data_IF_462162199047
#
_entry.id   IF_462162199047
#
_cell.length_a   1.000
_cell.length_b   1.000
_cell.length_c   1.000
_cell.angle_alpha   90.00
_cell.angle_beta   90.00
_cell.angle_gamma   90.00
#
_symmetry.space_group_name_H-M   'P 1'
#
loop_
_entity.id
_entity.type
_entity.pdbx_description
1 polymer ?
#
# COMPACT_ATOMS: atom_id res chain seq x y z
N UNK A 1 0.04 -32.07 3.72
CA UNK A 1 -1.40 -31.60 3.96
C UNK A 1 -1.84 -31.38 5.13
N UNK A 2 -2.65 -30.31 5.87
CA UNK A 2 -3.43 -30.42 6.73
C UNK A 2 -4.75 -30.34 6.68
N UNK A 3 -5.39 -31.01 7.85
CA UNK A 3 -6.84 -31.74 7.94
C UNK A 3 -7.23 -30.89 9.24
N UNK A 4 -8.43 -30.25 8.98
CA UNK A 4 -9.24 -29.38 10.72
C UNK A 4 -10.37 -29.89 10.36
N UNK A 5 -11.29 -30.19 11.94
CA UNK A 5 -12.51 -30.29 12.13
C UNK A 5 -12.84 -28.98 12.59
N UNK A 6 -13.77 -28.21 11.63
CA UNK A 6 -14.12 -26.86 11.87
C UNK A 6 -15.72 -27.29 12.26
N UNK A 7 -16.30 -26.21 12.94
CA UNK A 7 -17.62 -25.97 13.23
C UNK A 7 -18.34 -25.15 11.74
N UNK A 8 -19.05 -25.27 10.73
CA UNK A 8 -20.01 -25.18 9.90
C UNK A 8 -20.78 -23.49 10.55
N UNK A 9 -21.35 -23.49 11.58
CA UNK A 9 -21.38 -22.62 12.49
C UNK A 9 -20.81 -21.52 12.75
N UNK A 10 -19.70 -21.74 13.15
CA UNK A 10 -18.61 -20.48 13.84
C UNK A 10 -18.08 -20.04 12.10
N UNK A 11 -17.98 -20.85 11.00
CA UNK A 11 -17.44 -20.49 9.77
C UNK A 11 -18.39 -19.38 9.17
N UNK A 12 -19.76 -19.86 9.09
CA UNK A 12 -20.83 -18.80 8.63
C UNK A 12 -21.26 -17.94 9.15
N UNK A 13 -21.01 -17.51 10.53
CA UNK A 13 -21.30 -16.03 11.18
C UNK A 13 -20.27 -15.03 11.38
N UNK A 14 -19.05 -15.88 10.91
CA UNK A 14 -17.83 -15.11 11.41
C UNK A 14 -17.04 -14.54 9.41
N UNK A 15 -17.59 -15.23 8.93
CA UNK A 15 -17.10 -14.74 7.03
C UNK A 15 -17.96 -14.89 6.10
N UNK A 16 -18.24 -13.72 5.51
CA UNK A 16 -19.31 -13.77 4.35
C UNK A 16 -18.66 -14.56 3.45
N UNK A 17 -17.79 -15.67 2.66
CA UNK A 17 -17.37 -16.21 2.08
C UNK A 17 -17.91 -17.43 2.82
N UNK A 18 -17.99 -18.83 3.94
CA UNK A 18 -18.65 -19.43 4.39
C UNK A 18 -19.90 -19.36 4.54
N UNK A 19 -20.51 -17.97 4.81
CA UNK A 19 -22.02 -18.09 4.42
C UNK A 19 -22.52 -17.99 3.34
N UNK A 20 -21.79 -17.55 2.13
CA UNK A 20 -22.38 -17.82 1.00
C UNK A 20 -21.83 -18.97 0.25
N UNK A 21 -20.87 -19.57 0.58
CA UNK A 21 -20.94 -20.91 0.38
C UNK A 21 -21.84 -22.10 1.20
N UNK A 22 -22.04 -21.88 2.09
CA UNK A 22 -23.08 -22.77 2.50
C UNK A 22 -24.61 -21.97 1.86
N UNK A 23 -24.85 -21.25 1.56
CA UNK A 23 -26.20 -21.00 0.71
C UNK A 23 -26.27 -21.59 -0.77
N UNK A 24 -24.71 -21.40 -1.26
CA UNK A 24 -24.73 -22.52 -2.55
C UNK A 24 -25.13 -24.15 -2.50
N UNK A 25 -24.90 -24.52 -1.42
CA UNK A 25 -24.48 -25.89 -0.74
C UNK A 25 -23.12 -26.23 -0.98
N UNK A 26 -22.91 -26.98 0.18
CA UNK A 26 -21.67 -27.42 0.47
C UNK A 26 -21.28 -28.80 -0.50
N UNK A 27 -20.12 -28.88 -0.73
CA UNK A 27 -20.70 -30.59 -1.35
C UNK A 27 -20.29 -31.55 -0.32
N UNK A 28 -21.41 -32.53 -0.14
CA UNK A 28 -21.50 -33.25 1.03
C UNK A 28 -20.49 -34.61 0.31
N UNK A 29 -19.35 -34.43 1.39
CA UNK A 29 -18.63 -35.60 0.97
C UNK A 29 -19.33 -37.30 2.51
N UNK A 30 -19.95 -37.99 1.99
CA UNK A 30 -20.23 -38.90 2.43
C UNK A 30 -19.28 -39.59 3.13
N UNK A 31 -18.93 -39.21 4.50
CA UNK A 31 -18.44 -40.08 5.25
C UNK A 31 -18.64 -40.99 6.26
N UNK A 32 -18.38 -42.55 5.68
CA UNK A 32 -19.29 -43.30 6.71
C UNK A 32 -19.34 -42.76 8.72
N UNK A 33 -20.23 -43.08 8.97
CA UNK A 33 -20.59 -42.42 10.21
C UNK A 33 -20.60 -40.74 10.67
N UNK A 34 -21.00 -39.78 9.51
CA UNK A 34 -21.14 -38.93 9.82
C UNK A 34 -21.35 -37.66 8.60
N UNK A 35 -22.32 -36.49 8.60
CA UNK A 35 -22.09 -35.46 7.56
C UNK A 35 -20.64 -34.57 7.81
N UNK A 36 -19.83 -35.14 7.50
CA UNK A 36 -18.84 -33.81 7.21
C UNK A 36 -18.71 -33.26 5.82
N UNK A 37 -18.57 -32.06 5.33
CA UNK A 37 -17.92 -31.21 4.29
C UNK A 37 -17.01 -30.63 4.40
N UNK A 38 -16.66 -31.53 3.23
CA UNK A 38 -14.56 -30.81 3.35
C UNK A 38 -14.10 -29.93 2.09
N UNK A 39 -13.65 -28.74 3.04
CA UNK A 39 -13.73 -27.68 1.91
C UNK A 39 -11.83 -27.53 1.44
N UNK A 40 -11.60 -27.83 0.36
CA UNK A 40 -10.17 -27.72 -0.05
C UNK A 40 -9.77 -26.42 -0.10
N UNK A 41 -8.78 -26.06 0.50
CA UNK A 41 -8.25 -24.49 0.18
C UNK A 41 -6.73 -24.82 -0.21
N UNK A 42 -6.11 -24.30 -1.30
CA UNK A 42 -5.08 -24.15 -1.95
C UNK A 42 -4.37 -23.18 -2.08
N UNK A 43 -2.66 -23.06 -1.70
CA UNK A 43 -2.16 -21.74 -1.90
C UNK A 43 -2.15 -21.02 -0.80
N UNK A 44 -2.22 -20.83 0.47
CA UNK A 44 -2.53 -20.57 1.62
C UNK A 44 -1.33 -21.07 2.93
N UNK A 45 -0.85 -19.51 3.47
CA UNK A 45 0.38 -20.06 4.76
C UNK A 45 -0.29 -20.62 5.64
N UNK A 46 0.47 -22.04 5.91
CA UNK A 46 -0.50 -23.13 6.78
C UNK A 46 -0.88 -22.64 8.38
N UNK A 47 0.21 -21.85 8.93
CA UNK A 47 0.41 -21.23 10.09
C UNK A 47 -0.97 -19.88 9.98
N UNK A 48 -0.74 -18.93 9.23
CA UNK A 48 -1.68 -18.21 8.77
C UNK A 48 -3.16 -18.84 8.86
N UNK A 49 -3.29 -19.66 7.88
CA UNK A 49 -4.64 -20.31 7.89
C UNK A 49 -4.95 -21.11 9.68
N UNK A 50 -4.59 -21.64 10.28
CA UNK A 50 -4.87 -22.64 11.35
C UNK A 50 -4.71 -21.16 12.36
N UNK A 51 -4.00 -19.91 12.01
CA UNK A 51 -4.45 -18.99 13.49
C UNK A 51 -5.62 -18.36 13.10
N UNK A 52 -5.86 -18.32 11.87
CA UNK A 52 -7.11 -17.42 11.14
C UNK A 52 -8.50 -18.59 11.54
N UNK A 53 -8.32 -19.88 11.65
CA UNK A 53 -9.52 -20.53 12.26
C UNK A 53 -9.43 -20.77 13.92
N UNK A 54 -8.41 -20.96 14.22
CA UNK A 54 -8.38 -20.96 16.00
C UNK A 54 -9.66 -19.23 16.46
N UNK A 55 -9.27 -18.35 15.74
CA UNK A 55 -9.50 -17.17 16.06
C UNK A 55 -11.63 -17.15 16.01
N UNK A 56 -11.49 -17.91 14.70
CA UNK A 56 -12.93 -18.01 14.38
C UNK A 56 -13.46 -18.63 15.40
N UNK A 57 -13.15 -19.87 15.66
CA UNK A 57 -13.22 -20.57 16.88
C UNK A 57 -13.45 -20.61 18.59
N UNK A 58 -13.40 -19.42 18.26
CA UNK A 58 -12.74 -18.93 19.74
C UNK A 58 -11.56 -19.56 20.47
N UNK A 59 -10.79 -20.50 20.13
CA UNK A 59 -9.91 -21.21 20.34
C UNK A 59 -8.35 -19.89 20.87
N UNK A 60 -8.83 -19.01 21.64
CA UNK A 60 -7.92 -17.88 22.23
C UNK A 60 -6.43 -18.47 22.39
N UNK A 61 -6.49 -19.04 23.24
CA UNK A 61 -5.55 -20.00 23.91
C UNK A 61 -4.48 -19.86 23.18
N UNK A 62 -4.69 -20.81 21.70
CA UNK A 62 -3.72 -20.69 20.62
C UNK A 62 -3.49 -19.77 19.79
N UNK A 63 -4.20 -18.55 19.88
CA UNK A 63 -3.44 -17.46 18.85
C UNK A 63 -2.17 -16.71 19.18
N UNK A 64 -1.35 -16.79 19.08
CA UNK A 64 -0.46 -15.85 19.34
C UNK A 64 -1.03 -14.13 19.62
N UNK A 65 0.05 -13.93 20.51
CA UNK A 65 -0.19 -13.21 21.01
C UNK A 65 0.89 -11.55 20.34
N UNK A 66 1.75 -12.32 19.97
CA UNK A 66 3.06 -11.71 19.08
C UNK A 66 2.89 -12.16 17.72
N UNK A 67 2.94 -11.36 16.64
CA UNK A 67 3.24 -12.30 15.08
C UNK A 67 4.27 -11.07 14.63
N UNK A 68 5.07 -11.99 13.67
CA UNK A 68 5.53 -10.79 12.34
C UNK A 68 4.82 -10.41 11.37
N UNK A 69 5.14 -8.74 10.80
CA UNK A 69 4.56 -8.25 10.16
C UNK A 69 4.38 -9.00 8.41
N UNK A 70 5.19 -10.39 8.35
CA UNK A 70 4.86 -10.75 7.04
C UNK A 70 4.08 -11.97 7.10
N UNK A 71 3.80 -12.46 8.65
CA UNK A 71 2.84 -13.14 9.35
C UNK A 71 1.75 -12.52 9.34
N UNK A 72 1.62 -11.71 9.76
CA UNK A 72 0.13 -10.63 10.08
C UNK A 72 -0.47 -10.07 8.62
N UNK A 73 0.66 -9.79 7.41
CA UNK A 73 0.16 -9.74 6.34
C UNK A 73 -0.84 -11.04 5.62
N UNK A 74 -0.19 -12.22 5.82
CA UNK A 74 -0.85 -13.50 5.50
C UNK A 74 -1.96 -13.75 5.93
N UNK A 75 -2.01 -13.32 7.21
CA UNK A 75 -3.38 -13.09 7.88
C UNK A 75 -4.45 -12.21 7.08
N UNK A 76 -4.00 -11.18 6.92
CA UNK A 76 -4.51 -10.53 5.93
C UNK A 76 -5.16 -10.54 4.45
N UNK A 77 -4.63 -11.69 3.96
CA UNK A 77 -4.69 -11.50 2.78
C UNK A 77 -5.85 -13.06 3.07
N UNK A 78 -5.88 -13.69 3.88
CA UNK A 78 -6.77 -14.29 4.41
C UNK A 78 -8.21 -13.59 4.76
N UNK A 79 -7.55 -12.73 5.53
CA UNK A 79 -9.02 -12.10 6.07
C UNK A 79 -9.91 -11.42 4.87
N UNK A 80 -9.04 -11.12 3.72
CA UNK A 80 -9.44 -10.48 3.14
C UNK A 80 -9.93 -11.14 1.94
N UNK A 81 -9.94 -12.25 1.64
CA UNK A 81 -10.33 -13.34 0.89
C UNK A 81 -11.81 -13.75 1.68
N UNK A 82 -11.67 -14.57 3.05
CA UNK A 82 -12.71 -14.61 3.62
C UNK A 82 -13.68 -14.08 4.13
N UNK A 83 -13.77 -12.18 4.10
CA UNK A 83 -14.47 -11.85 4.34
C UNK A 83 -14.89 -11.99 6.15
N UNK A 84 -13.76 -11.61 6.74
CA UNK A 84 -13.50 -11.92 8.00
C UNK A 84 -12.75 -10.82 8.94
N UNK A 85 -13.14 -9.63 8.84
CA UNK A 85 -11.96 -8.62 9.19
C UNK A 85 -12.72 -8.79 10.79
N UNK A 86 -14.16 -8.62 11.13
CA UNK A 86 -14.92 -8.42 12.51
C UNK A 86 -14.20 -9.11 12.98
N UNK A 87 -14.20 -10.44 12.95
CA UNK A 87 -13.54 -12.02 13.70
C UNK A 87 -11.97 -11.51 14.66
N UNK A 88 -11.09 -10.53 13.38
CA UNK A 88 -10.16 -10.96 13.90
C UNK A 88 -9.77 -9.67 14.50
N UNK A 89 -10.27 -8.25 14.40
CA UNK A 89 -10.18 -6.86 14.63
C UNK A 89 -9.60 -6.68 16.20
N UNK A 90 -9.84 -7.73 17.27
CA UNK A 90 -9.21 -7.59 18.11
C UNK A 90 -7.73 -7.86 18.20
N UNK A 91 -7.58 -8.68 17.62
CA UNK A 91 -6.20 -9.31 17.67
C UNK A 91 -5.44 -8.45 16.47
N UNK A 92 -6.23 -7.48 15.54
CA UNK A 92 -5.33 -7.15 14.49
C UNK A 92 -4.31 -5.82 15.03
N UNK A 93 -5.49 -5.77 16.00
CA UNK A 93 -4.91 -4.16 17.15
C UNK A 93 -4.03 -4.23 17.50
N UNK A 94 -4.33 -5.88 18.51
CA UNK A 94 -3.24 -5.76 19.80
C UNK A 94 -1.59 -6.80 18.87
N UNK A 95 -1.86 -6.87 17.63
CA UNK A 95 -0.83 -7.58 16.76
C UNK A 95 -0.33 -5.77 16.23
N UNK A 96 -0.78 -4.88 15.27
CA UNK A 96 -0.11 -4.01 15.20
C UNK A 96 0.06 -2.68 16.12
N UNK A 97 -0.48 -2.85 17.30
CA UNK A 97 0.31 -1.91 18.09
C UNK A 97 1.39 -2.59 18.94
N UNK A 98 2.04 -3.64 18.67
CA UNK A 98 2.97 -4.25 19.27
C UNK A 98 4.26 -4.72 17.68
N UNK A 99 4.23 -4.25 16.70
CA UNK A 99 5.21 -4.05 15.66
C UNK A 99 6.21 -2.54 16.01
N UNK A 100 6.71 -2.93 16.79
CA UNK A 100 7.65 -2.10 17.59
C UNK A 100 8.87 -1.02 15.96
N UNK A 101 8.96 -1.48 15.02
CA UNK A 101 9.47 -0.60 14.34
C UNK A 101 8.69 0.42 13.49
N UNK A 102 9.16 1.73 13.18
CA UNK A 102 8.40 2.82 13.19
C UNK A 102 8.14 2.82 11.98
N UNK A 103 7.01 3.27 11.18
CA UNK A 103 6.42 3.79 9.79
C UNK A 103 7.70 3.79 8.82
N UNK A 104 7.55 3.23 7.95
CA UNK A 104 8.39 3.33 7.29
C UNK A 104 8.35 4.86 6.13
N UNK A 105 9.48 5.31 6.33
CA UNK A 105 9.66 6.72 5.98
C UNK A 105 9.98 6.61 4.02
N UNK A 106 10.26 5.57 3.62
CA UNK A 106 10.72 4.91 2.64
C UNK A 106 10.43 4.22 1.67
N UNK A 107 10.41 4.31 0.51
CA UNK A 107 9.43 3.42 -0.35
C UNK A 107 10.04 1.95 -0.25
N UNK A 108 9.40 0.79 0.45
CA UNK A 108 10.03 -0.46 0.53
C UNK A 108 8.94 -1.93 0.58
N UNK A 109 9.76 -2.53 0.69
CA UNK A 109 8.91 -4.12 0.98
C UNK A 109 8.16 -4.16 2.63
N UNK A 110 8.32 -3.61 3.35
CA UNK A 110 7.93 -3.32 4.67
C UNK A 110 6.68 -1.79 4.42
N UNK A 111 7.11 -1.47 3.94
CA UNK A 111 6.22 -0.15 3.33
C UNK A 111 4.63 -0.56 2.80
N UNK A 112 5.19 -1.67 1.93
CA UNK A 112 3.68 -2.10 1.35
C UNK A 112 3.28 -3.43 2.09
N UNK A 113 3.90 -3.69 2.70
CA UNK A 113 3.34 -5.00 3.77
C UNK A 113 2.32 -4.15 5.04
N UNK A 114 2.83 -3.10 5.37
CA UNK A 114 2.11 -2.32 6.36
C UNK A 114 0.97 -1.71 5.72
N UNK A 115 1.01 -1.13 4.39
CA UNK A 115 -0.08 -0.84 3.78
C UNK A 115 -1.04 -1.78 3.62
N UNK A 116 -1.01 -2.52 3.17
CA UNK A 116 -1.91 -3.40 3.14
C UNK A 116 -2.47 -4.35 4.35
N UNK A 117 -1.94 -4.42 5.45
CA UNK A 117 -2.73 -4.46 6.70
C UNK A 117 -3.36 -3.28 6.86
N UNK A 118 -3.07 -2.57 7.08
CA UNK A 118 -3.92 -0.70 7.45
C UNK A 118 -5.11 -0.71 6.57
N UNK A 119 -5.17 -1.44 5.33
CA UNK A 119 -6.13 -1.38 4.10
C UNK A 119 -7.19 -2.59 5.33
N UNK A 120 -6.46 -3.80 4.91
CA UNK A 120 -7.27 -4.66 5.53
C UNK A 120 -8.26 -4.40 6.89
N UNK A 121 -7.55 -3.99 7.72
CA UNK A 121 -7.99 -3.83 9.06
C UNK A 121 -8.03 -2.19 9.52
N UNK A 122 -8.93 -1.73 8.58
CA UNK A 122 -9.23 -0.17 8.45
C UNK A 122 -8.52 0.94 9.54
N UNK A 123 -6.94 0.97 9.68
CA UNK A 123 -6.18 1.59 10.09
C UNK A 123 -6.00 3.04 9.67
N UNK A 124 -7.04 4.15 9.87
CA UNK A 124 -6.99 5.13 8.91
C UNK A 124 -5.85 5.90 9.21
N UNK A 125 -5.32 6.52 10.19
CA UNK A 125 -4.25 7.24 10.20
C UNK A 125 -3.34 6.90 9.60
N UNK A 126 -2.58 5.05 10.12
CA UNK A 126 -1.64 4.60 9.69
C UNK A 126 -1.71 4.04 7.77
N UNK A 127 -2.58 4.40 6.93
CA UNK A 127 -3.21 4.41 5.78
C UNK A 127 -2.79 5.17 5.18
N UNK A 128 -3.25 6.47 6.04
CA UNK A 128 -2.93 7.74 5.33
C UNK A 128 -1.33 8.00 5.25
N UNK A 129 -0.59 7.43 6.08
CA UNK A 129 0.97 8.07 6.20
C UNK A 129 1.32 7.40 5.51
N UNK A 130 1.23 6.12 4.89
CA UNK A 130 1.70 4.86 4.08
C UNK A 130 1.64 5.52 3.00
N UNK A 131 0.06 5.81 2.65
CA UNK A 131 -0.01 6.52 1.14
C UNK A 131 0.94 7.84 0.69
N UNK A 132 1.18 8.80 1.77
CA UNK A 132 1.52 9.83 1.53
C UNK A 132 3.23 10.09 1.22
N UNK A 133 3.79 8.25 1.87
CA UNK A 133 4.80 8.47 1.31
C UNK A 133 5.24 7.72 0.12
N UNK A 134 4.39 6.67 0.02
CA UNK A 134 4.33 6.04 -1.57
C UNK A 134 4.15 7.07 -2.50
N UNK A 135 3.28 7.98 -2.60
CA UNK A 135 3.01 9.55 -3.56
C UNK A 135 4.41 9.96 -3.48
N UNK A 136 5.13 10.24 -2.46
CA UNK A 136 6.48 11.13 -2.46
C UNK A 136 7.47 10.67 -3.22
N UNK A 137 7.60 9.42 -2.80
CA UNK A 137 8.53 8.28 -2.96
C UNK A 137 9.14 7.62 -3.92
N UNK A 138 7.82 7.06 -4.49
CA UNK A 138 7.33 6.24 -5.50
C UNK A 138 8.00 6.37 -6.70
N UNK A 139 8.77 5.89 -7.88
CA UNK A 139 9.23 6.42 -9.03
C UNK A 139 8.06 5.84 -9.96
N UNK A 140 7.19 5.50 -9.90
CA UNK A 140 6.17 4.44 -10.89
C UNK A 140 4.89 3.72 -10.03
N UNK A 141 4.18 2.96 -10.80
CA UNK A 141 2.99 2.28 -10.55
C UNK A 141 3.95 1.33 -9.41
N UNK A 142 3.25 1.17 -7.90
CA UNK A 142 3.60 0.45 -7.15
C UNK A 142 3.31 -1.18 -7.45
N UNK A 143 4.96 -1.64 -6.83
CA UNK A 143 5.00 -3.30 -6.70
C UNK A 143 3.90 -3.55 -5.73
N UNK A 144 2.88 -5.10 -6.11
CA UNK A 144 2.09 -5.20 -5.30
C UNK A 144 2.38 -6.56 -4.27
N UNK A 145 3.68 -6.87 -4.50
CA UNK A 145 4.21 -8.02 -3.75
C UNK A 145 3.25 -9.41 -3.63
N UNK A 146 2.59 -9.21 -4.95
CA UNK A 146 1.74 -10.36 -5.28
C UNK A 146 0.37 -10.06 -4.40
N UNK A 147 0.26 -9.34 -3.42
CA UNK A 147 -0.73 -9.06 -2.03
C UNK A 147 -2.26 -8.62 -3.26
N UNK A 148 -3.31 -8.91 -2.71
CA UNK A 148 -4.81 -8.14 -3.13
C UNK A 148 -5.34 -7.42 -3.14
N UNK A 149 -4.30 -5.85 -3.74
CA UNK A 149 -4.49 -4.92 -3.42
C UNK A 149 -5.37 -4.01 -4.38
N UNK A 150 -6.42 -3.77 -3.83
CA UNK A 150 -7.03 -3.26 -5.12
C UNK A 150 -6.59 -2.56 -6.51
N UNK A 151 -6.82 -2.63 -7.32
CA UNK A 151 -6.21 -1.98 -8.65
C UNK A 151 -6.88 -0.86 -8.73
N UNK A 152 -7.82 -0.43 -8.06
CA UNK A 152 -8.38 0.86 -7.93
C UNK A 152 -7.44 1.84 -7.09
N UNK A 153 -6.89 1.78 -6.01
CA UNK A 153 -6.34 1.93 -5.02
C UNK A 153 -5.12 2.13 -5.82
N UNK A 154 -4.14 1.30 -6.50
CA UNK A 154 -3.10 1.28 -7.25
C UNK A 154 -2.79 2.49 -7.80
N UNK A 155 -3.58 2.45 -8.73
CA UNK A 155 -4.18 3.57 -10.07
C UNK A 155 -4.34 5.04 -9.32
N UNK A 156 -5.02 4.91 -8.50
CA UNK A 156 -5.19 6.49 -7.42
C UNK A 156 -3.69 6.75 -6.72
N UNK A 157 -3.29 5.95 -6.48
CA UNK A 157 -1.75 6.67 -5.59
C UNK A 157 -1.19 6.90 -7.27
N UNK A 158 -0.97 6.32 -7.75
CA UNK A 158 -0.13 6.32 -9.03
C UNK A 158 -0.64 8.06 -9.85
N UNK A 159 -1.75 7.93 -9.86
CA UNK A 159 -2.38 9.63 -10.44
C UNK A 159 -2.30 10.59 -9.50
N UNK A 160 -2.14 10.27 -8.29
CA UNK A 160 -2.15 11.51 -6.83
C UNK A 160 -0.41 12.28 -7.24
N UNK A 161 0.52 10.90 -7.14
CA UNK A 161 2.46 10.79 -7.78
C UNK A 161 2.25 11.99 -9.14
N UNK A 162 1.43 11.63 -10.11
CA UNK A 162 1.35 12.31 -11.26
C UNK A 162 0.92 13.04 -11.33
N UNK A 163 0.48 14.04 -10.62
CA UNK A 163 -0.49 15.23 -10.68
C UNK A 163 0.41 15.98 -9.80
N UNK A 164 0.98 15.47 -8.90
CA UNK A 164 2.03 16.62 -7.83
C UNK A 164 3.27 16.74 -9.25
N UNK A 165 3.87 15.47 -9.59
CA UNK A 165 5.05 15.41 -10.67
C UNK A 165 4.33 16.70 -11.53
N UNK A 166 3.45 16.53 -12.17
CA UNK A 166 2.93 17.17 -13.33
C UNK A 166 3.12 18.87 -12.83
N UNK A 167 2.51 19.02 -11.56
CA UNK A 167 2.39 20.66 -11.06
C UNK A 167 3.73 21.21 -10.77
N UNK A 168 4.89 20.51 -10.25
CA UNK A 168 6.20 20.92 -9.89
C UNK A 168 6.69 21.05 -11.22
N UNK A 169 6.49 20.55 -12.73
CA UNK A 169 6.99 20.67 -13.39
C UNK A 169 6.35 22.11 -14.38
N UNK A 170 5.30 21.93 -14.51
CA UNK A 170 4.49 23.53 -14.43
C UNK A 170 4.87 25.02 -13.87
N UNK A 171 5.34 24.53 -12.69
CA UNK A 171 5.73 25.03 -11.85
C UNK A 171 7.02 25.93 -12.06
N UNK A 172 7.96 25.21 -12.63
CA UNK A 172 9.32 25.49 -12.84
C UNK A 172 9.42 26.44 -14.36
N UNK A 173 8.29 25.24 -15.04
CA UNK A 173 7.96 26.21 -16.69
C UNK A 173 7.71 27.49 -16.82
N UNK A 174 6.42 27.77 -15.43
CA UNK A 174 6.16 28.95 -15.46
C UNK A 174 7.31 30.21 -14.94
N UNK A 175 8.18 29.37 -13.89
CA UNK A 175 9.09 30.44 -13.83
C UNK A 175 10.08 30.69 -14.58
N UNK A 176 10.28 29.72 -15.23
CA UNK A 176 11.14 29.97 -16.26
C UNK A 176 11.06 31.15 -17.67
N UNK A 177 9.86 30.56 -17.39
CA UNK A 177 8.47 31.44 -18.37
C UNK A 177 9.45 33.15 -18.48
N UNK A 178 8.50 33.05 -16.86
CA UNK A 178 8.89 34.32 -16.54
C UNK A 178 10.29 35.63 -16.22
N UNK A 179 11.09 34.24 -15.69
CA UNK A 179 12.45 34.95 -15.91
C UNK A 179 13.26 35.44 -17.06
N UNK A 180 12.52 34.50 -17.88
CA UNK A 180 13.23 34.95 -19.50
C UNK A 180 12.30 36.45 -20.14
N UNK A 181 11.30 37.04 -18.97
CA UNK A 181 10.72 38.15 -19.95
C UNK A 181 11.33 39.18 -18.53
N UNK A 182 11.55 39.95 -19.05
CA UNK A 182 11.94 41.72 -18.52
C UNK A 182 10.73 42.09 -17.75
N UNK A 183 10.80 41.43 -16.02
CA UNK A 183 10.18 41.67 -15.27
C UNK A 183 10.67 43.00 -14.20
N UNK A 184 10.17 44.18 -14.29
CA UNK A 184 10.33 45.43 -13.25
C UNK A 184 10.99 45.35 -11.82
N UNK A 185 11.27 44.05 -11.51
CA UNK A 185 11.17 43.75 -10.56
C UNK A 185 12.69 43.06 -10.19
N UNK A 186 13.54 42.97 -11.22
CA UNK A 186 14.84 42.75 -10.95
C UNK A 186 16.25 42.97 -11.78
N UNK A 187 17.31 43.55 -11.69
CA UNK A 187 18.13 43.41 -12.83
C UNK A 187 18.65 42.84 -13.83
N UNK A 188 18.92 42.87 -15.14
CA UNK A 188 18.57 41.70 -16.57
C UNK A 188 20.15 40.99 -15.90
N UNK A 189 21.30 41.16 -15.20
CA UNK A 189 21.93 40.39 -14.25
C UNK A 189 21.37 39.32 -13.83
N UNK A 190 21.04 39.91 -12.70
CA UNK A 190 19.54 39.11 -11.44
C UNK A 190 18.68 38.17 -12.67
N UNK A 191 17.94 38.64 -13.04
CA UNK A 191 17.38 37.45 -14.33
C UNK A 191 17.77 36.57 -14.89
N UNK A 192 19.06 36.77 -15.59
CA UNK A 192 20.20 35.63 -16.05
C UNK A 192 20.94 34.74 -15.53
N UNK A 193 21.28 35.40 -14.10
CA UNK A 193 21.87 34.54 -13.23
C UNK A 193 20.82 33.37 -13.03
N UNK A 194 19.57 33.95 -12.59
CA UNK A 194 18.21 33.51 -11.37
C UNK A 194 17.85 32.16 -12.66
N UNK A 195 17.56 32.50 -14.01
CA UNK A 195 17.03 31.72 -15.29
C UNK A 195 18.22 30.90 -15.45
N UNK A 196 19.69 31.19 -15.43
CA UNK A 196 21.12 30.21 -15.74
C UNK A 196 20.75 29.10 -14.64
N UNK A 197 20.69 29.45 -13.87
CA UNK A 197 20.51 28.61 -12.36
C UNK A 197 19.85 27.78 -12.38
N UNK A 198 18.30 28.43 -12.84
CA UNK A 198 16.74 27.41 -13.38
C UNK A 198 17.12 26.44 -13.89
N UNK A 199 17.53 26.70 -15.09
CA UNK A 199 18.04 25.77 -16.42
C UNK A 199 18.78 25.06 -16.11
N UNK A 200 19.75 25.17 -15.43
CA UNK A 200 20.95 24.07 -15.24
C UNK A 200 20.44 23.16 -14.18
N UNK A 201 19.40 23.75 -13.62
CA UNK A 201 18.77 22.64 -12.10
C UNK A 201 17.83 21.99 -12.69
N UNK A 202 17.03 22.57 -13.84
CA UNK A 202 15.69 21.70 -14.40
C UNK A 202 16.51 20.54 -15.55
N UNK A 203 17.81 20.73 -15.83
CA UNK A 203 18.63 19.48 -16.68
C UNK A 203 19.11 18.96 -15.67
N UNK A 204 20.00 18.97 -14.76
CA UNK A 204 20.41 18.27 -13.96
C UNK A 204 19.42 17.15 -13.49
N UNK A 205 17.99 17.78 -13.05
CA UNK A 205 16.92 16.86 -12.60
C UNK A 205 16.58 15.85 -14.00
N UNK A 206 16.70 16.37 -15.53
CA UNK A 206 16.19 15.70 -16.90
C UNK A 206 14.64 16.46 -17.09
N UNK A 207 14.28 17.42 -16.64
CA UNK A 207 13.25 18.27 -16.58
C UNK A 207 12.87 18.98 -18.06
N UNK A 208 13.85 19.33 -18.68
CA UNK A 208 13.71 20.82 -19.63
C UNK A 208 14.30 20.38 -20.84
N UNK A 209 14.65 19.34 -21.38
CA UNK A 209 15.03 18.71 -22.73
C UNK A 209 15.52 17.49 -22.96
N UNK A 210 14.57 16.33 -23.37
CA UNK A 210 13.15 16.37 -23.59
C UNK A 210 12.35 16.36 -21.95
N UNK A 211 11.37 17.39 -21.83
CA UNK A 211 10.79 17.16 -20.66
C UNK A 211 9.72 15.62 -20.71
N UNK A 212 10.18 15.17 -19.51
CA UNK A 212 9.26 14.08 -19.25
C UNK A 212 8.07 13.94 -19.63
N UNK A 213 7.41 12.97 -19.91
CA UNK A 213 5.45 12.65 -20.10
C UNK A 213 5.06 11.82 -19.00
N UNK A 214 3.81 11.74 -19.05
CA UNK A 214 3.18 10.81 -18.69
C UNK A 214 3.62 9.22 -18.77
N UNK A 215 3.94 8.42 -17.66
CA UNK A 215 3.35 8.34 -16.64
C UNK A 215 4.20 8.83 -15.59
N UNK A 216 5.41 9.50 -15.75
CA UNK A 216 6.35 10.36 -15.24
C UNK A 216 7.50 8.74 -14.32
N UNK A 217 7.66 7.84 -15.39
CA UNK A 217 7.93 6.75 -14.58
C UNK A 217 9.95 6.93 -14.77
N UNK A 218 10.66 6.64 -13.29
CA UNK A 218 11.78 7.24 -13.01
C UNK A 218 11.44 8.64 -12.03
N UNK A 219 10.47 9.44 -12.02
CA UNK A 219 10.54 10.51 -11.17
C UNK A 219 9.67 10.48 -9.69
N UNK A 220 10.28 10.90 -8.73
CA UNK A 220 9.25 11.04 -7.82
C UNK A 220 9.55 12.53 -7.20
N UNK A 221 8.66 12.64 -6.26
CA UNK A 221 8.44 13.95 -6.08
C UNK A 221 9.31 14.67 -4.88
N UNK A 222 9.80 13.78 -3.97
CA UNK A 222 10.82 13.70 -3.03
C UNK A 222 12.48 14.49 -3.34
N UNK A 223 12.30 13.48 -4.64
CA UNK A 223 14.01 13.56 -5.32
C UNK A 223 13.86 14.89 -6.17
N UNK A 224 12.96 14.76 -6.66
CA UNK A 224 12.58 16.63 -7.32
C UNK A 224 12.87 17.60 -6.46
N UNK A 225 11.99 17.49 -4.99
CA UNK A 225 11.75 18.62 -3.97
C UNK A 225 13.26 18.66 -3.48
N UNK A 226 14.20 17.59 -3.21
CA UNK A 226 15.59 17.34 -2.99
C UNK A 226 16.36 18.02 -3.87
N UNK A 227 16.15 17.95 -4.95
CA UNK A 227 16.89 18.37 -5.97
C UNK A 227 16.81 19.96 -6.85
N UNK A 228 15.76 20.42 -6.19
CA UNK A 228 15.56 21.88 -6.19
C UNK A 228 16.19 22.26 -5.04
N UNK A 229 16.13 22.00 -3.75
CA UNK A 229 16.62 22.63 -2.81
C UNK A 229 18.30 22.39 -2.82
N UNK A 230 18.89 21.93 -3.93
CA UNK A 230 20.24 21.99 -3.75
C UNK A 230 20.80 23.00 -5.43
N UNK A 231 19.50 23.83 -5.78
CA UNK A 231 19.98 24.71 -6.88
C UNK A 231 20.81 25.84 -6.77
N UNK A 232 22.02 26.13 -6.40
CA UNK A 232 22.69 27.33 -5.90
C UNK A 232 21.84 28.70 -6.81
N UNK A 233 21.34 29.65 -5.95
CA UNK A 233 20.93 30.89 -6.38
C UNK A 233 22.23 31.80 -6.08
N UNK A 234 22.50 32.54 -6.73
CA UNK A 234 23.66 33.60 -6.69
C UNK A 234 23.39 34.80 -5.60
#
# INVERSE_FOLDING_TARGET
>A
EIHMRLSRKHLTLSSTYFQELAAIGWEETKVEGGYSYTVTAKGWDEEALIILMNIIHGQTQKVPLEVSLEKLAKIAVLVNHYGCQKAVDFYAKVWTSRLQAPLPETYSRELLLRLFVSWVFSEEHVFKKLTRTIIYESRGLIHTLGLPIPRKLVDALDKDRQQLISGFISDLNSLKTRLSKEEKECSFECLSMSLGALIKGMRAMRLDDPQPTEPFNGYSVMAMEKALGNIKIP
#
